data_IF_773720345172
#
_entry.id   IF_773720345172
#
_cell.length_a   1.000
_cell.length_b   1.000
_cell.length_c   1.000
_cell.angle_alpha   90.00
_cell.angle_beta   90.00
_cell.angle_gamma   90.00
#
_symmetry.space_group_name_H-M   'P 1'
#
loop_
_entity.id
_entity.type
_entity.pdbx_description
1 polymer ?
#
# COMPACT_ATOMS: atom_id res chain seq x y z
N UNK A 1 0.57 -20.87 -19.82
CA UNK A 1 0.77 -19.97 -18.24
C UNK A 1 1.36 -18.89 -17.84
N UNK A 2 2.38 -19.28 -18.70
CA UNK A 2 3.54 -17.62 -18.37
C UNK A 2 3.27 -16.59 -19.42
N UNK A 3 2.51 -16.43 -20.84
CA UNK A 3 2.00 -15.30 -21.04
C UNK A 3 0.78 -14.58 -20.37
N UNK A 4 0.16 -15.50 -19.83
CA UNK A 4 -0.76 -14.78 -18.99
C UNK A 4 -0.36 -14.16 -17.42
N UNK A 5 0.57 -14.82 -16.63
CA UNK A 5 1.39 -14.00 -15.88
C UNK A 5 2.26 -12.55 -16.35
N UNK A 6 2.51 -13.00 -17.29
CA UNK A 6 3.28 -11.72 -18.05
C UNK A 6 2.50 -10.86 -18.48
N UNK A 7 1.72 -11.28 -18.89
CA UNK A 7 0.34 -9.95 -19.11
C UNK A 7 -0.33 -9.08 -17.89
N UNK A 8 -0.51 -9.90 -16.86
CA UNK A 8 -0.86 -9.00 -15.50
C UNK A 8 0.34 -8.64 -15.23
N UNK A 9 1.76 -8.99 -15.15
CA UNK A 9 2.65 -8.80 -14.52
C UNK A 9 3.18 -7.41 -15.17
N UNK A 10 3.27 -6.85 -16.61
CA UNK A 10 3.84 -6.05 -17.10
C UNK A 10 3.01 -4.48 -16.91
N UNK A 11 1.66 -4.42 -16.85
CA UNK A 11 0.91 -3.36 -16.36
C UNK A 11 1.29 -3.61 -14.94
N UNK A 12 0.76 -4.17 -13.95
CA UNK A 12 0.93 -4.03 -12.68
C UNK A 12 2.50 -3.39 -12.45
N UNK A 13 3.26 -3.78 -13.03
CA UNK A 13 4.67 -3.15 -13.05
C UNK A 13 5.08 -1.76 -13.16
N UNK A 14 4.10 -1.68 -14.71
CA UNK A 14 4.83 -0.57 -14.73
C UNK A 14 3.53 0.90 -14.05
N UNK A 15 2.35 0.67 -13.09
CA UNK A 15 1.59 1.34 -12.38
C UNK A 15 2.19 1.32 -10.92
N UNK A 16 2.94 0.41 -10.50
CA UNK A 16 3.56 0.07 -9.03
C UNK A 16 3.91 1.55 -8.33
N UNK A 17 4.80 2.48 -8.91
CA UNK A 17 5.11 3.45 -8.45
C UNK A 17 4.24 4.28 -8.41
N UNK A 18 3.60 4.19 -9.13
CA UNK A 18 2.43 5.45 -9.14
C UNK A 18 1.29 5.39 -7.87
N UNK A 19 0.83 3.46 -7.63
CA UNK A 19 0.00 3.18 -6.92
C UNK A 19 0.93 3.04 -5.65
N UNK A 20 2.16 2.75 -5.29
CA UNK A 20 2.13 2.93 -3.97
C UNK A 20 2.50 4.51 -3.54
N UNK A 21 3.07 5.04 -4.40
CA UNK A 21 3.22 6.27 -4.02
C UNK A 21 1.46 7.15 -3.23
N UNK A 22 0.65 6.77 -3.90
CA UNK A 22 -0.54 7.45 -3.85
C UNK A 22 -0.77 6.82 -2.39
N UNK A 23 -0.99 5.11 -2.18
CA UNK A 23 -0.87 4.53 -0.82
C UNK A 23 -0.29 4.99 0.43
N UNK A 24 1.12 5.11 0.26
CA UNK A 24 2.00 5.65 1.18
C UNK A 24 1.32 7.16 1.41
N UNK A 25 1.28 8.00 0.52
CA UNK A 25 1.10 9.35 0.48
C UNK A 25 -0.49 9.55 1.67
N UNK A 26 -1.92 8.33 1.33
CA UNK A 26 -3.00 8.39 1.86
C UNK A 26 -2.78 7.39 3.68
N UNK A 27 -2.01 6.67 3.51
CA UNK A 27 -1.64 6.19 4.89
C UNK A 27 -0.55 7.16 5.96
N UNK A 28 0.01 8.04 5.09
CA UNK A 28 1.35 9.01 5.72
C UNK A 28 -0.06 10.45 6.43
N UNK A 29 -1.19 10.39 5.35
CA UNK A 29 -1.87 11.78 5.79
C UNK A 29 -3.08 10.91 6.90
N UNK A 30 -3.55 9.77 6.95
CA UNK A 30 -3.92 9.32 8.15
C UNK A 30 -3.25 8.97 9.46
N UNK A 31 -2.27 8.72 9.14
CA UNK A 31 -1.14 9.01 10.67
C UNK A 31 -0.80 10.47 11.01
N UNK A 32 -0.98 11.56 9.69
CA UNK A 32 -1.19 12.58 10.27
C UNK A 32 -2.38 13.35 10.95
N UNK A 33 -3.69 12.30 10.67
CA UNK A 33 -4.97 12.52 11.21
C UNK A 33 -4.54 12.10 12.27
N UNK A 34 -4.01 10.85 12.74
CA UNK A 34 -4.32 10.33 14.14
C UNK A 34 -3.71 11.02 15.10
N UNK A 35 -2.72 11.27 14.85
CA UNK A 35 -1.87 12.50 15.47
C UNK A 35 -2.41 13.78 16.25
N UNK A 36 -3.27 14.27 14.54
CA UNK A 36 -3.96 15.65 15.48
C UNK A 36 -5.22 15.54 16.31
N UNK A 37 -5.55 13.89 16.33
CA UNK A 37 -6.79 14.07 17.51
C UNK A 37 -6.09 13.79 18.89
N UNK A 38 -4.89 13.72 19.15
CA UNK A 38 -4.27 14.35 20.42
C UNK A 38 -4.28 15.59 20.77
N UNK A 39 -4.11 16.01 19.90
CA UNK A 39 -4.15 17.69 20.03
C UNK A 39 -5.76 18.30 19.67
N UNK A 40 -6.71 17.70 19.54
CA UNK A 40 -7.94 18.56 19.74
C UNK A 40 -8.72 17.80 21.01
N UNK A 41 -9.28 18.64 22.02
CA UNK A 41 -9.86 18.17 23.01
C UNK A 41 -11.39 17.89 22.48
N UNK A 42 -11.72 18.06 21.39
CA UNK A 42 -13.33 17.19 21.46
C UNK A 42 -13.44 16.15 20.37
N UNK A 43 -12.55 15.51 20.31
CA UNK A 43 -12.15 14.17 19.07
C UNK A 43 -12.95 13.75 19.48
N UNK A 44 -13.88 12.41 19.01
CA UNK A 44 -14.75 11.06 18.88
C UNK A 44 -13.87 10.31 19.34
N UNK A 45 -13.94 9.49 20.48
CA UNK A 45 -13.24 8.23 20.82
C UNK A 45 -13.04 7.18 19.64
N UNK A 46 -13.57 7.11 18.96
CA UNK A 46 -13.60 6.44 17.77
C UNK A 46 -12.53 6.87 16.40
N UNK A 47 -12.36 8.00 16.49
CA UNK A 47 -11.81 8.40 15.36
C UNK A 47 -10.34 8.39 15.52
N UNK A 48 -9.72 8.13 16.23
CA UNK A 48 -8.09 7.70 16.46
C UNK A 48 -7.76 6.54 16.20
N UNK A 49 -8.86 5.53 16.09
CA UNK A 49 -8.61 4.07 15.90
C UNK A 49 -9.16 3.86 14.53
N UNK A 50 -10.15 4.57 13.56
CA UNK A 50 -10.46 4.61 12.61
C UNK A 50 -9.49 5.32 11.59
N UNK A 51 -8.62 6.03 11.99
CA UNK A 51 -7.32 6.35 11.07
C UNK A 51 -6.10 5.13 11.50
N UNK A 52 -6.20 4.57 12.73
CA UNK A 52 -5.04 3.54 12.95
C UNK A 52 -5.46 2.29 12.06
N UNK A 53 -6.88 2.25 12.00
CA UNK A 53 -7.50 1.31 10.91
C UNK A 53 -6.96 1.21 9.44
N UNK A 54 -7.71 2.38 9.07
CA UNK A 54 -7.48 2.55 7.63
C UNK A 54 -6.38 2.84 7.02
N UNK A 55 -5.06 3.41 8.05
CA UNK A 55 -3.46 3.90 7.82
C UNK A 55 -3.22 2.12 7.71
N UNK A 56 -3.56 1.27 8.69
CA UNK A 56 -2.95 0.09 8.87
C UNK A 56 -3.42 -1.01 7.72
N UNK A 57 -4.12 -0.63 7.35
CA UNK A 57 -4.90 -1.14 5.76
C UNK A 57 -4.04 -0.82 4.53
N UNK A 58 -4.41 0.37 5.03
CA UNK A 58 -3.47 0.93 3.12
C UNK A 58 -1.81 0.51 3.35
N UNK A 59 -1.48 0.37 4.19
CA UNK A 59 0.19 -0.27 4.11
C UNK A 59 -0.19 -1.83 3.65
N UNK A 60 -0.99 -2.37 4.73
CA UNK A 60 -0.91 -3.98 4.18
C UNK A 60 -1.22 -3.81 2.88
N UNK A 61 -2.26 -2.97 1.97
CA UNK A 61 -2.37 -3.01 0.47
C UNK A 61 -1.40 -3.04 -0.28
N UNK A 62 -0.52 -1.92 0.01
CA UNK A 62 1.04 -1.90 -0.55
C UNK A 62 1.97 -2.37 -0.22
N UNK A 63 1.87 -3.31 1.06
CA UNK A 63 2.57 -4.65 0.66
C UNK A 63 2.21 -5.71 0.06
N UNK A 64 0.66 -6.09 -0.01
CA UNK A 64 0.39 -7.28 -0.50
C UNK A 64 0.41 -7.04 -2.29
N UNK A 65 0.33 -5.73 -2.69
CA UNK A 65 0.82 -5.73 -3.86
C UNK A 65 2.17 -6.22 -4.57
N UNK A 66 3.40 -5.58 -3.83
CA UNK A 66 4.22 -6.18 -3.94
C UNK A 66 4.82 -7.43 -4.17
N UNK A 67 4.01 -8.22 -2.92
CA UNK A 67 4.03 -9.86 -2.57
C UNK A 67 3.45 -10.30 -4.27
N UNK A 68 2.14 -10.19 -4.51
CA UNK A 68 1.72 -10.00 -5.53
C UNK A 68 2.65 -10.37 -7.34
N UNK A 69 3.08 -8.82 -6.95
CA UNK A 69 4.05 -8.57 -8.14
C UNK A 69 5.32 -9.44 -8.24
N UNK A 70 5.95 -10.00 -7.25
CA UNK A 70 7.03 -10.68 -6.88
C UNK A 70 6.52 -12.45 -7.48
N UNK A 71 5.29 -12.85 -6.47
CA UNK A 71 4.60 -14.12 -7.35
C UNK A 71 4.38 -14.57 -8.69
N UNK A 72 3.70 -13.18 -9.10
CA UNK A 72 3.49 -13.06 -10.70
C UNK A 72 4.79 -13.35 -11.93
N UNK A 73 5.77 -13.21 -10.91
CA UNK A 73 7.02 -12.56 -12.08
C UNK A 73 7.02 -14.15 -13.21
N UNK A 74 7.10 -13.90 -14.14
CA UNK A 74 6.90 -14.62 -14.94
C UNK A 74 8.35 -15.60 -15.72
N UNK A 75 9.34 -14.63 -15.21
CA UNK A 75 11.29 -14.64 -15.19
C UNK A 75 12.16 -15.81 -14.44
N UNK A 76 11.26 -15.89 -13.38
CA UNK A 76 12.02 -16.99 -12.21
C UNK A 76 13.14 -16.68 -11.72
N UNK A 77 13.96 -15.59 -12.22
CA UNK A 77 14.84 -14.48 -11.48
C UNK A 77 14.43 -13.99 -10.43
N UNK A 78 15.39 -13.83 -9.19
CA UNK A 78 14.84 -13.24 -8.37
C UNK A 78 14.32 -11.40 -8.50
N UNK A 79 13.44 -10.99 -8.30
CA UNK A 79 12.98 -9.22 -8.70
C UNK A 79 13.37 -8.86 -7.16
N UNK A 80 14.28 -8.17 -7.16
CA UNK A 80 14.46 -7.05 -6.29
C UNK A 80 13.74 -5.97 -6.25
N UNK A 81 12.74 -5.79 -5.44
CA UNK A 81 11.93 -4.71 -5.43
C UNK A 81 12.77 -3.40 -4.55
N UNK A 82 13.49 -2.39 -5.34
CA UNK A 82 13.74 -0.83 -4.55
C UNK A 82 12.76 -0.39 -4.04
N UNK A 83 12.69 -0.18 -2.75
CA UNK A 83 11.70 0.58 -2.16
C UNK A 83 12.26 2.09 -2.53
#
# INVERSE_FOLDING_TARGET
MKILKSLLFYPMMLIRGLFLRIVHLLAGLCILGLIMTFFLDNTPINLPFIFLIIGSLLEALAHFYDIILIKLNPTDNELILHQ
#
